data_IF_996663077698
#
_entry.id   IF_996663077698
#
_cell.length_a   1.000
_cell.length_b   1.000
_cell.length_c   1.000
_cell.angle_alpha   90.00
_cell.angle_beta   90.00
_cell.angle_gamma   90.00
#
_symmetry.space_group_name_H-M   'P 1'
#
loop_
_entity.id
_entity.type
_entity.pdbx_description
1 polymer ?
#
# COMPACT_ATOMS: atom_id res chain seq x y z
N UNK A 1 -7.32 10.59 21.39
CA UNK A 1 -7.53 8.87 21.13
C UNK A 1 -6.54 7.98 20.39
N UNK A 2 -6.41 8.36 18.86
CA UNK A 2 -5.49 7.93 17.61
C UNK A 2 -3.47 8.15 17.80
N UNK A 3 -3.72 9.57 18.61
CA UNK A 3 -2.57 10.03 18.75
C UNK A 3 -1.50 9.54 19.77
N UNK A 4 -2.26 8.76 20.39
CA UNK A 4 -1.64 8.03 21.54
C UNK A 4 -1.20 7.17 20.85
N UNK A 5 -1.82 6.13 20.19
CA UNK A 5 -1.33 4.50 19.31
C UNK A 5 -0.58 4.80 18.48
N UNK A 6 -0.76 6.00 17.56
CA UNK A 6 0.33 6.44 16.25
C UNK A 6 2.34 6.58 16.81
N UNK A 7 2.17 6.52 18.40
CA UNK A 7 3.23 6.65 19.15
C UNK A 7 3.81 5.15 19.36
N UNK A 8 3.25 4.21 19.02
CA UNK A 8 3.67 2.69 18.90
C UNK A 8 4.63 2.09 17.72
N UNK A 9 3.94 2.73 16.60
CA UNK A 9 4.52 2.57 15.42
C UNK A 9 5.46 3.19 14.45
N UNK A 10 6.33 3.01 13.56
CA UNK A 10 7.41 3.19 12.82
C UNK A 10 6.26 3.90 11.57
N UNK A 11 5.77 5.15 11.60
CA UNK A 11 4.93 5.88 10.64
C UNK A 11 5.64 6.60 9.71
N UNK A 12 5.65 5.77 8.68
CA UNK A 12 6.21 6.11 6.85
C UNK A 12 4.79 6.33 6.24
N UNK A 13 4.88 7.62 5.18
CA UNK A 13 4.07 8.34 4.53
C UNK A 13 4.97 8.15 3.14
N UNK A 14 4.28 7.36 1.89
CA UNK A 14 4.73 7.37 0.92
C UNK A 14 3.69 8.16 -0.19
N UNK A 15 4.10 9.18 -0.62
CA UNK A 15 3.96 10.24 -1.38
C UNK A 15 3.91 9.88 -3.24
N UNK A 16 4.86 9.18 -3.36
CA UNK A 16 4.61 8.49 -4.71
C UNK A 16 4.78 7.23 -4.97
N UNK A 17 4.36 6.71 -6.23
CA UNK A 17 4.96 5.19 -6.30
C UNK A 17 5.56 4.36 -7.13
N UNK A 18 7.02 5.50 -7.36
CA UNK A 18 7.62 5.21 -8.21
C UNK A 18 8.47 3.96 -7.07
N UNK A 19 9.03 2.71 -8.14
CA UNK A 19 9.73 1.81 -7.30
C UNK A 19 8.64 1.33 -6.31
N UNK A 20 7.79 1.08 -6.07
CA UNK A 20 6.78 0.55 -5.36
C UNK A 20 6.91 -1.01 -5.50
N UNK A 21 6.86 -1.38 -4.66
CA UNK A 21 7.18 -3.17 -4.75
C UNK A 21 5.74 -3.70 -4.86
N UNK A 22 5.06 -4.16 -6.08
CA UNK A 22 3.70 -4.03 -5.90
C UNK A 22 3.46 -5.95 -5.72
N UNK A 23 3.79 -6.55 -5.36
CA UNK A 23 4.16 -7.74 -4.44
C UNK A 23 3.82 -8.11 -3.09
N UNK A 24 4.37 -6.75 -2.56
CA UNK A 24 4.29 -6.46 -1.16
C UNK A 24 3.09 -5.53 -1.49
N UNK A 25 2.97 -4.49 -1.63
CA UNK A 25 2.12 -3.57 -1.77
C UNK A 25 0.72 -3.76 -2.38
N UNK A 26 -0.40 -4.68 -2.21
CA UNK A 26 -1.38 -5.08 -2.50
C UNK A 26 -2.57 -4.35 -2.21
N UNK A 27 -2.97 -3.76 -3.22
CA UNK A 27 -4.40 -3.09 -2.78
C UNK A 27 -5.10 -2.67 -4.43
N UNK A 28 -6.51 -1.51 -3.66
CA UNK A 28 -6.97 -1.26 -4.77
C UNK A 28 -6.68 -0.05 -5.14
N UNK A 29 -5.93 0.62 -6.35
CA UNK A 29 -5.17 1.50 -6.97
C UNK A 29 -6.39 2.68 -7.18
N UNK A 30 -7.81 2.56 -7.02
CA UNK A 30 -8.59 3.51 -6.60
C UNK A 30 -9.24 4.00 -5.64
N UNK A 31 -8.08 3.71 -4.20
CA UNK A 31 -8.46 4.07 -3.07
C UNK A 31 -7.68 5.53 -3.09
N UNK A 32 -8.71 6.22 -2.31
CA UNK A 32 -8.11 7.87 -1.52
C UNK A 32 -6.92 7.35 -0.72
N UNK A 33 -6.36 6.74 -0.23
CA UNK A 33 -6.03 6.11 1.25
C UNK A 33 -5.72 4.66 1.40
N UNK A 34 -4.17 4.06 1.76
CA UNK A 34 -4.78 2.85 2.32
C UNK A 34 -3.27 2.93 3.48
N UNK A 35 -3.58 2.35 4.33
CA UNK A 35 -2.59 1.91 5.26
C UNK A 35 -2.57 0.32 6.04
N UNK A 36 -0.94 0.24 5.45
CA UNK A 36 -0.07 -1.09 5.63
C UNK A 36 0.54 -1.00 6.90
N UNK A 37 0.40 -2.26 7.55
CA UNK A 37 1.11 -2.33 8.76
C UNK A 37 2.29 -3.79 8.70
N UNK A 38 3.55 -3.47 8.58
CA UNK A 38 4.53 -4.46 8.40
C UNK A 38 5.37 -4.74 9.39
N UNK A 39 5.64 -5.59 10.31
CA UNK A 39 7.06 -6.22 11.30
C UNK A 39 8.09 -5.88 9.97
N UNK A 40 9.46 -5.77 11.17
CA UNK A 40 10.55 -5.42 10.09
C UNK A 40 11.02 -6.30 9.38
N UNK A 41 10.35 -7.95 9.39
CA UNK A 41 11.28 -9.22 8.56
C UNK A 41 9.69 -8.60 7.45
N UNK A 42 9.07 -7.46 6.71
CA UNK A 42 8.42 -7.30 5.99
C UNK A 42 6.74 -8.47 6.29
N UNK A 43 6.65 -8.75 6.95
CA UNK A 43 5.72 -9.42 7.41
C UNK A 43 4.39 -8.60 7.43
N UNK A 44 3.38 -9.05 6.56
CA UNK A 44 1.76 -7.97 6.50
C UNK A 44 1.23 -8.17 7.73
N UNK A 45 0.57 -7.48 8.52
CA UNK A 45 -0.27 -7.87 9.83
C UNK A 45 -1.54 -7.55 9.68
N UNK A 46 -1.61 -6.22 8.43
CA UNK A 46 -2.93 -6.19 8.31
C UNK A 46 -3.12 -4.88 7.11
N UNK A 47 -4.00 -4.79 6.60
CA UNK A 47 -4.64 -3.17 5.61
C UNK A 47 -5.50 -2.59 6.41
N UNK A 48 -4.94 -1.29 5.95
CA UNK A 48 -6.58 -0.28 6.70
C UNK A 48 -7.53 0.65 5.34
N UNK A 49 -8.26 0.70 4.96
CA UNK A 49 -8.56 1.62 3.87
C UNK A 49 -9.00 0.81 2.61
N UNK A 50 -10.41 1.25 1.92
CA UNK A 50 -11.26 0.75 1.24
C UNK A 50 -11.60 1.70 0.20
N UNK A 51 -12.71 1.79 -0.59
CA UNK A 51 -13.80 2.57 -1.41
C UNK A 51 -14.82 1.42 -1.64
N UNK A 52 -15.45 1.54 -1.43
CA UNK A 52 -16.61 0.92 -1.86
C UNK A 52 -17.37 1.83 -3.23
N UNK A 53 -18.65 1.39 -3.80
CA UNK A 53 -19.18 2.28 -4.76
C UNK A 53 -20.36 3.48 -4.07
N UNK A 54 -20.01 3.09 -2.88
CA UNK A 54 -20.78 4.28 -1.99
C UNK A 54 -19.94 5.44 -1.55
N UNK A 55 -19.63 6.46 -1.13
CA UNK A 55 -19.30 7.57 -0.26
C UNK A 55 -17.92 7.05 0.34
N UNK A 56 -16.83 7.82 -0.01
CA UNK A 56 -15.22 7.33 0.81
C UNK A 56 -15.52 7.55 2.10
N UNK A 57 -16.20 8.17 2.55
CA UNK A 57 -16.49 8.75 4.41
C UNK A 57 -17.09 7.70 5.12
N UNK A 58 -17.93 6.61 4.11
CA UNK A 58 -18.57 5.81 4.62
C UNK A 58 -17.87 4.64 5.09
N UNK A 59 -16.22 4.07 4.11
CA UNK A 59 -15.66 3.10 3.85
C UNK A 59 -14.80 2.88 5.20
N UNK A 60 -14.50 4.33 5.70
CA UNK A 60 -12.92 4.65 6.36
C UNK A 60 -13.57 5.63 7.62
N UNK A 61 -13.08 5.00 8.96
CA UNK A 61 -13.24 5.84 10.33
C UNK A 61 -12.21 6.23 11.21
N UNK A 62 -11.74 7.00 11.89
CA UNK A 62 -10.87 7.31 13.12
C UNK A 62 -10.63 6.35 13.59
N UNK A 63 -11.92 5.48 13.88
CA UNK A 63 -12.72 4.06 14.92
C UNK A 63 -12.04 2.66 14.60
N UNK A 64 -12.40 3.06 13.27
CA UNK A 64 -11.94 1.72 12.58
C UNK A 64 -10.39 1.61 12.52
N UNK A 65 -9.63 2.44 11.80
CA UNK A 65 -8.53 2.35 11.92
C UNK A 65 -7.72 2.65 13.21
N UNK A 66 -8.65 3.51 14.40
CA UNK A 66 -7.59 3.02 15.57
C UNK A 66 -8.03 1.13 16.43
N UNK A 67 -9.75 0.76 15.81
CA UNK A 67 -9.63 -0.66 16.03
C UNK A 67 -8.63 -1.57 15.53
N UNK A 68 -8.03 -1.44 14.25
CA UNK A 68 -7.43 -2.19 13.32
C UNK A 68 -6.22 -2.23 14.18
N UNK A 69 -5.26 -0.61 14.19
CA UNK A 69 -4.45 -0.81 14.91
C UNK A 69 -4.39 -1.37 16.56
N UNK A 70 -4.57 -1.56 17.40
CA UNK A 70 -4.96 -2.42 18.65
C UNK A 70 -4.42 -3.50 17.99
N UNK A 71 -5.33 -4.49 17.17
CA UNK A 71 -5.14 -5.74 16.89
C UNK A 71 -3.77 -6.27 16.42
N UNK A 72 -3.38 -4.93 15.52
CA UNK A 72 -2.20 -4.92 14.86
C UNK A 72 -1.01 -5.06 16.07
N UNK A 73 -1.06 -4.40 17.24
CA UNK A 73 -0.32 -4.86 18.36
C UNK A 73 -0.29 -5.75 18.81
N UNK A 74 -1.28 -6.41 19.03
CA UNK A 74 -1.73 -7.93 19.98
C UNK A 74 -1.45 -8.54 19.00
N UNK A 75 -0.94 -8.75 17.28
CA UNK A 75 -0.40 -9.60 16.57
C UNK A 75 0.89 -9.50 16.60
N UNK A 76 1.66 -8.62 16.95
CA UNK A 76 3.06 -7.90 17.01
C UNK A 76 3.41 -8.81 18.30
N UNK A 77 2.54 -8.41 19.48
CA UNK A 77 3.37 -9.02 20.84
C UNK A 77 2.97 -10.33 20.88
N UNK A 78 2.37 -11.28 19.78
CA UNK A 78 2.03 -12.65 19.52
C UNK A 78 3.50 -13.33 18.99
N UNK A 79 4.36 -12.18 18.22
CA UNK A 79 5.20 -12.55 16.62
C UNK A 79 6.40 -13.16 17.92
N UNK A 80 6.84 -13.89 16.97
CA UNK A 80 6.79 -14.83 15.74
C UNK A 80 5.89 -15.85 16.22
N UNK A 81 5.39 -16.29 16.94
CA UNK A 81 4.54 -17.36 17.65
C UNK A 81 3.47 -17.74 16.78
N UNK A 82 2.94 -16.56 16.49
CA UNK A 82 1.52 -16.35 15.62
C UNK A 82 1.83 -16.69 13.82
N UNK A 83 3.48 -16.73 13.67
CA UNK A 83 3.64 -16.53 12.35
C UNK A 83 3.35 -17.02 11.13
N UNK A 84 2.60 -18.52 11.51
CA UNK A 84 2.41 -19.32 10.54
C UNK A 84 0.20 -19.08 10.21
N UNK A 85 -0.21 -18.41 11.20
CA UNK A 85 -1.34 -17.90 10.94
C UNK A 85 -1.04 -16.67 10.14
N UNK A 86 -0.12 -16.17 9.97
CA UNK A 86 0.28 -14.64 8.80
C UNK A 86 0.74 -15.15 7.56
N UNK A 87 1.29 -16.55 7.52
CA UNK A 87 1.77 -17.10 6.24
C UNK A 87 0.98 -16.78 4.74
N UNK A 88 -0.54 -16.87 4.98
CA UNK A 88 -0.87 -16.26 3.58
C UNK A 88 -0.75 -15.10 3.17
N UNK A 89 -0.15 -13.84 4.07
CA UNK A 89 -0.10 -12.56 3.53
C UNK A 89 1.24 -12.39 3.46
N UNK A 90 1.66 -13.34 2.71
CA UNK A 90 3.24 -12.68 2.09
C UNK A 90 3.38 -12.13 0.89
N UNK A 91 4.48 -11.62 0.31
CA UNK A 91 3.91 -11.34 -0.76
C UNK A 91 3.71 -12.43 -2.08
N UNK A 92 2.95 -11.94 -2.57
CA UNK A 92 2.57 -12.52 -3.85
C UNK A 92 3.21 -12.52 -5.57
N UNK A 93 3.97 -13.20 -6.05
CA UNK A 93 4.30 -12.73 -7.35
C UNK A 93 3.27 -12.55 -8.24
N UNK A 94 3.79 -11.35 -9.34
CA UNK A 94 2.90 -10.41 -9.79
C UNK A 94 3.80 -10.18 -10.97
N UNK A 95 3.15 -10.16 -12.29
CA UNK A 95 3.74 -10.12 -13.63
C UNK A 95 4.62 -8.68 -13.83
N UNK A 96 4.31 -7.65 -12.92
CA UNK A 96 5.06 -6.31 -13.24
C UNK A 96 5.37 -5.63 -11.97
N UNK A 97 6.28 -5.93 -11.69
CA UNK A 97 6.67 -5.96 -9.98
C UNK A 97 7.00 -4.72 -9.48
N UNK A 98 7.30 -3.43 -9.99
CA UNK A 98 7.21 -2.02 -10.08
C UNK A 98 5.90 -1.50 -10.85
N UNK A 99 5.45 -0.17 -10.76
CA UNK A 99 4.81 0.87 -11.56
C UNK A 99 5.88 0.84 -13.10
N UNK A 100 6.96 0.88 -12.92
CA UNK A 100 7.68 2.20 -14.32
C UNK A 100 8.19 0.51 -15.41
N UNK A 101 7.84 -0.93 -15.11
CA UNK A 101 7.73 -1.96 -16.11
C UNK A 101 6.36 -2.23 -16.41
N UNK A 102 5.03 -1.28 -16.30
CA UNK A 102 4.21 -1.50 -17.14
C UNK A 102 4.43 -0.60 -18.19
N UNK A 103 3.85 -1.32 -19.66
CA UNK A 103 3.97 -0.16 -20.72
C UNK A 103 3.65 1.10 -20.95
N UNK A 104 2.67 1.30 -20.08
CA UNK A 104 1.93 2.69 -20.31
C UNK A 104 2.99 3.59 -19.14
N UNK A 105 3.43 3.48 -18.19
CA UNK A 105 4.70 3.83 -17.48
C UNK A 105 5.97 3.51 -17.75
N UNK A 106 6.74 3.54 -18.86
CA UNK A 106 8.15 2.98 -19.10
C UNK A 106 8.80 4.47 -19.29
N UNK A 107 8.37 5.38 -19.27
CA UNK A 107 9.19 6.72 -19.02
C UNK A 107 9.26 7.06 -17.49
N UNK A 108 8.97 6.70 -16.74
CA UNK A 108 9.16 7.35 -15.43
C UNK A 108 10.48 6.37 -15.11
N UNK A 109 10.93 6.69 -13.89
CA UNK A 109 12.12 5.65 -13.18
C UNK A 109 11.73 5.65 -11.81
N UNK A 110 12.30 4.62 -11.37
CA UNK A 110 12.31 4.49 -9.85
C UNK A 110 12.81 5.80 -8.95
N UNK A 111 13.33 6.67 -8.98
CA UNK A 111 13.72 7.49 -8.54
C UNK A 111 13.17 8.88 -9.28
N UNK A 112 13.07 9.86 -8.33
CA UNK A 112 12.34 11.01 -9.04
C UNK A 112 13.28 11.70 -9.31
N UNK A 113 13.07 12.63 -10.24
CA UNK A 113 13.78 13.46 -10.66
C UNK A 113 14.09 15.29 -9.96
N UNK A 114 15.05 15.32 -9.14
CA UNK A 114 15.03 15.95 -8.41
C UNK A 114 15.93 17.36 -8.72
N UNK A 115 16.19 17.29 -9.79
CA UNK A 115 16.85 18.44 -10.80
C UNK A 115 16.33 18.92 -11.82
N UNK A 116 14.88 18.28 -12.00
CA UNK A 116 13.98 18.61 -13.22
C UNK A 116 12.28 19.31 -12.47
N UNK A 117 11.83 18.95 -12.97
CA UNK A 117 10.31 18.62 -12.01
C UNK A 117 9.97 17.68 -11.70
N UNK A 118 9.89 17.79 -10.55
CA UNK A 118 9.73 16.44 -9.40
C UNK A 118 8.14 16.05 -9.43
N UNK A 119 7.40 16.81 -9.25
CA UNK A 119 5.74 16.68 -9.68
C UNK A 119 5.82 15.81 -10.88
N UNK A 120 6.17 15.95 -11.85
CA UNK A 120 5.96 15.26 -13.28
C UNK A 120 6.75 14.33 -13.68
N UNK A 121 7.73 13.61 -12.45
CA UNK A 121 8.24 12.15 -12.28
C UNK A 121 7.84 11.57 -11.86
N UNK A 122 6.92 11.70 -10.67
CA UNK A 122 5.85 11.16 -9.66
C UNK A 122 4.59 10.13 -10.42
N UNK A 123 4.80 8.64 -10.14
CA UNK A 123 3.30 7.90 -10.75
C UNK A 123 2.52 8.22 -9.38
N UNK A 124 1.48 8.13 -9.69
CA UNK A 124 0.71 8.13 -8.48
C UNK A 124 -0.63 6.75 -8.75
N UNK A 125 -0.86 6.30 -7.68
CA UNK A 125 -1.63 5.39 -7.67
C UNK A 125 -3.04 4.94 -8.71
N UNK A 126 -3.60 5.69 -9.48
CA UNK A 126 -4.52 6.08 -10.59
C UNK A 126 -4.00 5.87 -11.66
N UNK A 127 -2.12 5.88 -11.77
CA UNK A 127 -1.33 5.99 -13.29
C UNK A 127 -1.54 4.72 -13.34
N UNK A 128 -1.26 3.86 -12.09
CA UNK A 128 -0.69 2.18 -12.11
C UNK A 128 -2.38 1.48 -11.89
N UNK A 129 -3.45 1.80 -11.60
CA UNK A 129 -4.78 1.35 -12.38
C UNK A 129 -4.96 1.15 -13.49
N UNK A 130 -4.89 2.29 -14.04
CA UNK A 130 -4.89 2.90 -15.35
C UNK A 130 -3.77 2.25 -16.16
N UNK A 131 -2.96 1.49 -15.91
CA UNK A 131 -1.79 0.95 -16.56
C UNK A 131 -2.61 -0.70 -15.97
N UNK A 132 -2.83 -1.10 -15.40
CA UNK A 132 -3.37 -2.01 -14.65
C UNK A 132 -4.67 -2.50 -15.74
N UNK A 133 -5.50 -1.85 -16.12
CA UNK A 133 -6.92 -1.60 -16.72
C UNK A 133 -6.42 -1.70 -18.62
N UNK A 134 -5.36 -1.36 -18.61
CA UNK A 134 -4.68 -1.26 -20.30
C UNK A 134 -4.56 -2.38 -20.48
N UNK A 135 -3.50 -2.78 -19.68
CA UNK A 135 -3.07 -4.70 -19.71
C UNK A 135 -4.50 -5.74 -20.34
N UNK A 136 -5.30 -5.44 -19.17
CA UNK A 136 -6.63 -6.27 -19.33
C UNK A 136 -7.45 -6.03 -21.03
N UNK A 137 -7.18 -4.93 -21.18
CA UNK A 137 -8.01 -4.41 -22.68
C UNK A 137 -6.78 -4.96 -23.62
N UNK A 138 -6.13 -5.19 -23.63
CA UNK A 138 -5.02 -6.10 -24.83
C UNK A 138 -5.02 -6.90 -24.82
N UNK A 139 -5.72 -7.72 -23.88
CA UNK A 139 -5.64 -9.38 -24.06
C UNK A 139 -6.88 -9.72 -24.47
#
# INVERSE_FOLDING_TARGET
MTGDLSREFITVRLVKCNGLDLSLFQFDCDLTFAVFFFNADRTLYARYGTRSRRDADKDVSLEGLAATMREVLLLHSDYPANAASLAGKQPVAVSHLTPEVYPSLVEFKAKLDYEGRVASSCIHCHQIRDAQRNIIREQ
#
